data_IF_840347677377
#
_entry.id   IF_840347677377
#
_cell.length_a   1.000
_cell.length_b   1.000
_cell.length_c   1.000
_cell.angle_alpha   90.00
_cell.angle_beta   90.00
_cell.angle_gamma   90.00
#
_symmetry.space_group_name_H-M   'P 1'
#
loop_
_entity.id
_entity.type
_entity.pdbx_description
1 polymer ?
#
# COMPACT_ATOMS: atom_id res chain seq x y z
N UNK A 1 -61.69 4.75 -41.29
CA UNK A 1 -60.65 4.36 -40.61
C UNK A 1 -59.46 5.53 -40.89
N UNK A 2 -59.18 5.85 -40.70
CA UNK A 2 -57.60 6.48 -40.89
C UNK A 2 -56.70 7.12 -39.52
N UNK A 3 -55.90 6.35 -39.17
CA UNK A 3 -55.23 6.73 -38.11
C UNK A 3 -54.55 8.58 -38.14
N UNK A 4 -54.63 8.92 -37.37
CA UNK A 4 -53.88 9.90 -36.27
C UNK A 4 -52.97 9.29 -35.34
N UNK A 5 -51.26 9.49 -35.93
CA UNK A 5 -50.29 9.59 -34.63
C UNK A 5 -49.26 9.46 -35.21
N UNK A 6 -48.44 10.81 -35.60
CA UNK A 6 -47.06 11.15 -35.84
C UNK A 6 -46.56 11.88 -34.80
N UNK A 7 -45.48 11.07 -34.51
CA UNK A 7 -44.41 11.83 -33.64
C UNK A 7 -44.59 12.04 -32.36
N UNK A 8 -43.93 10.76 -31.66
CA UNK A 8 -43.54 10.87 -30.43
C UNK A 8 -42.67 9.20 -29.90
N UNK A 9 -41.40 9.16 -30.84
CA UNK A 9 -40.05 8.69 -29.73
C UNK A 9 -38.61 9.31 -30.85
N UNK A 10 -38.69 10.76 -29.99
CA UNK A 10 -37.08 11.24 -29.65
C UNK A 10 -37.42 12.07 -28.45
N UNK A 11 -37.19 11.59 -27.51
CA UNK A 11 -36.79 12.18 -25.91
C UNK A 11 -37.20 11.30 -24.83
N UNK A 12 -36.49 10.34 -24.63
CA UNK A 12 -36.37 9.60 -23.21
C UNK A 12 -34.92 10.34 -22.75
N UNK A 13 -35.31 10.87 -21.34
CA UNK A 13 -34.38 11.18 -20.98
C UNK A 13 -33.05 10.23 -20.37
N UNK A 14 -32.37 10.49 -20.75
CA UNK A 14 -31.31 9.63 -19.90
C UNK A 14 -31.48 10.24 -18.59
N UNK A 15 -31.36 8.97 -18.25
CA UNK A 15 -31.89 9.01 -16.30
C UNK A 15 -31.00 9.22 -15.53
N UNK A 16 -30.99 10.98 -15.48
CA UNK A 16 -29.51 11.91 -14.51
C UNK A 16 -30.12 11.49 -12.89
N UNK A 17 -30.03 10.29 -11.87
CA UNK A 17 -30.59 10.02 -10.94
C UNK A 17 -29.35 9.30 -10.45
N UNK A 18 -28.26 10.12 -9.89
CA UNK A 18 -27.43 10.11 -9.10
C UNK A 18 -26.80 11.08 -8.39
N UNK A 19 -26.93 12.10 -8.57
CA UNK A 19 -26.76 13.46 -8.64
C UNK A 19 -27.34 14.37 -8.74
N UNK A 20 -28.25 14.70 -7.39
CA UNK A 20 -28.93 15.50 -6.91
C UNK A 20 -28.67 16.50 -6.25
N UNK A 21 -28.63 17.86 -6.42
CA UNK A 21 -28.21 19.29 -5.68
C UNK A 21 -28.26 19.15 -3.85
N UNK A 22 -28.86 18.27 -3.75
CA UNK A 22 -29.32 18.37 -2.00
C UNK A 22 -28.33 17.61 -1.82
N UNK A 23 -27.62 16.71 -2.01
CA UNK A 23 -26.51 15.80 -0.89
C UNK A 23 -25.10 16.70 -1.18
N UNK A 24 -25.16 18.20 -1.50
CA UNK A 24 -24.20 19.26 -1.18
C UNK A 24 -24.29 20.38 0.31
N UNK A 25 -25.56 19.59 0.69
CA UNK A 25 -25.90 21.25 1.83
C UNK A 25 -25.14 20.36 3.66
N UNK A 26 -24.76 19.12 3.47
CA UNK A 26 -24.09 19.08 4.70
C UNK A 26 -23.05 17.87 4.63
N UNK A 27 -22.03 18.04 5.31
CA UNK A 27 -21.00 16.97 5.01
C UNK A 27 -21.12 15.58 5.07
N UNK A 28 -20.71 15.13 4.01
CA UNK A 28 -21.53 13.31 4.27
C UNK A 28 -20.13 12.77 4.50
N UNK A 29 -19.78 11.63 5.71
CA UNK A 29 -19.03 11.09 5.87
C UNK A 29 -19.16 9.51 6.24
N UNK A 30 -18.50 8.80 6.35
CA UNK A 30 -18.74 6.99 6.51
C UNK A 30 -17.47 6.40 6.97
N UNK A 31 -17.70 5.08 7.47
CA UNK A 31 -16.05 4.57 8.01
C UNK A 31 -16.97 3.44 7.59
N UNK A 32 -15.79 2.78 7.07
CA UNK A 32 -15.46 1.28 6.87
C UNK A 32 -14.32 0.42 7.61
N UNK A 33 -15.33 -0.96 8.06
CA UNK A 33 -13.73 -1.94 8.41
C UNK A 33 -13.00 -2.30 7.47
N UNK A 34 -11.83 -2.51 7.24
CA UNK A 34 -11.20 -2.89 6.12
C UNK A 34 -10.33 -4.56 6.70
N UNK A 35 -10.60 -5.46 6.38
CA UNK A 35 -10.37 -6.80 6.38
C UNK A 35 -9.50 -7.35 5.09
N UNK A 36 -8.52 -7.52 5.57
CA UNK A 36 -7.78 -8.56 4.45
C UNK A 36 -7.50 -10.02 4.87
N UNK A 37 -7.60 -10.89 4.06
CA UNK A 37 -8.04 -12.08 4.45
C UNK A 37 -9.00 -12.64 5.32
N UNK A 38 -9.87 -11.88 5.67
CA UNK A 38 -10.80 -12.00 6.59
C UNK A 38 -10.35 -11.75 8.24
N UNK A 39 -9.49 -10.86 7.73
CA UNK A 39 -8.36 -10.32 9.32
C UNK A 39 -8.35 -8.76 9.21
N UNK A 40 -9.56 -8.52 10.78
CA UNK A 40 -9.64 -7.08 10.50
C UNK A 40 -8.53 -6.45 10.88
N UNK A 41 -7.36 -5.67 9.28
CA UNK A 41 -6.55 -4.99 9.88
C UNK A 41 -6.43 -3.37 9.73
N UNK A 42 -7.46 -3.01 10.06
CA UNK A 42 -7.72 -1.53 9.96
C UNK A 42 -8.86 -0.97 9.33
N UNK A 43 -9.00 0.57 9.41
CA UNK A 43 -10.46 1.29 9.35
C UNK A 43 -9.89 2.10 7.87
N UNK A 44 -10.82 2.21 7.10
CA UNK A 44 -11.01 3.45 5.95
C UNK A 44 -12.15 4.84 6.65
N UNK A 45 -11.86 5.81 6.70
CA UNK A 45 -12.66 6.63 6.53
C UNK A 45 -12.60 7.90 5.28
N UNK A 46 -13.99 8.29 5.17
CA UNK A 46 -14.54 8.94 3.98
C UNK A 46 -15.34 9.72 4.50
N UNK A 47 -14.78 11.36 3.78
CA UNK A 47 -16.01 12.30 4.04
C UNK A 47 -15.88 13.19 2.92
N UNK A 48 -16.61 13.56 2.05
CA UNK A 48 -16.89 14.52 1.54
C UNK A 48 -17.46 16.04 2.30
N UNK A 49 -16.99 17.03 1.57
CA UNK A 49 -17.18 19.05 2.17
C UNK A 49 -16.82 19.12 0.57
N UNK A 50 -17.79 20.53 0.64
CA UNK A 50 -18.14 21.40 -0.49
C UNK A 50 -16.97 21.16 -1.38
N UNK A 51 -16.80 20.72 -2.41
CA UNK A 51 -15.59 20.41 -3.38
C UNK A 51 -14.41 19.98 -2.98
N UNK A 52 -14.28 19.52 -1.76
CA UNK A 52 -13.01 18.49 -0.98
C UNK A 52 -13.46 16.46 -0.80
N UNK A 53 -12.82 16.18 -1.25
CA UNK A 53 -13.05 14.69 -0.76
C UNK A 53 -11.59 13.94 -0.06
N UNK A 54 -11.76 13.53 1.41
CA UNK A 54 -10.84 12.99 2.31
C UNK A 54 -10.71 11.42 2.07
N UNK A 55 -10.16 10.82 1.85
CA UNK A 55 -9.52 9.73 2.25
C UNK A 55 -8.43 9.27 3.50
N UNK A 56 -8.85 8.70 4.38
CA UNK A 56 -8.21 8.43 5.76
C UNK A 56 -8.21 6.94 5.56
N UNK A 57 -6.83 6.47 5.61
CA UNK A 57 -6.68 5.28 5.97
C UNK A 57 -5.93 4.52 7.39
N UNK A 58 -6.40 3.82 7.92
CA UNK A 58 -6.43 3.45 9.50
C UNK A 58 -5.71 2.28 9.62
N UNK A 59 -4.42 1.89 9.35
CA UNK A 59 -3.76 0.38 9.63
C UNK A 59 -3.47 0.00 11.04
N UNK A 60 -3.78 -0.71 11.35
CA UNK A 60 -3.72 -1.92 12.70
C UNK A 60 -2.56 -2.77 12.43
N UNK A 61 -1.29 -3.03 12.90
CA UNK A 61 -0.52 -4.48 12.99
C UNK A 61 0.25 -4.82 14.41
N UNK A 62 0.66 -5.89 14.77
CA UNK A 62 1.15 -6.27 15.71
C UNK A 62 2.49 -7.21 15.47
N UNK A 63 3.36 -6.32 16.09
CA UNK A 63 4.80 -7.44 16.00
C UNK A 63 5.23 -7.41 17.62
N UNK A 64 5.41 -8.28 17.48
CA UNK A 64 6.25 -8.88 18.94
C UNK A 64 5.38 -8.49 19.97
N UNK A 65 3.78 -9.01 19.71
CA UNK A 65 2.87 -8.72 20.99
C UNK A 65 2.39 -6.95 21.40
N UNK A 66 3.31 -6.27 20.16
CA UNK A 66 2.79 -4.90 20.84
C UNK A 66 2.16 -4.46 19.05
N UNK A 67 0.97 -3.65 19.98
CA UNK A 67 0.33 -2.93 18.34
C UNK A 67 0.52 -1.57 17.81
N UNK A 68 0.74 -1.54 16.88
CA UNK A 68 1.35 -0.39 16.31
C UNK A 68 -0.07 0.02 14.89
N UNK A 69 0.07 1.67 14.77
CA UNK A 69 -1.10 2.18 13.99
C UNK A 69 -0.34 2.86 12.99
N UNK A 70 -0.34 2.79 11.27
CA UNK A 70 -0.20 3.80 10.10
C UNK A 70 -1.43 4.10 10.26
N UNK A 71 -0.98 6.10 9.99
CA UNK A 71 -2.34 6.65 9.30
C UNK A 71 -2.00 7.14 7.89
N UNK A 72 -2.82 7.20 6.87
CA UNK A 72 -2.63 7.91 5.87
C UNK A 72 -3.52 8.57 5.69
N UNK A 73 -3.29 10.18 5.03
CA UNK A 73 -4.72 10.97 4.69
C UNK A 73 -4.45 11.30 3.55
N UNK A 74 -5.68 11.43 2.36
CA UNK A 74 -5.21 11.87 1.45
C UNK A 74 -6.75 12.91 1.15
N UNK A 75 -6.09 14.27 0.63
CA UNK A 75 -7.22 15.04 0.10
C UNK A 75 -7.13 15.82 -1.01
N UNK A 76 -8.14 15.03 -1.67
CA UNK A 76 -8.79 15.86 -2.87
C UNK A 76 -9.50 16.92 -3.48
N UNK A 77 -9.16 17.69 -4.42
CA UNK A 77 -9.78 19.09 -4.73
C UNK A 77 -11.20 18.19 -5.62
N UNK A 78 -12.23 18.00 -5.66
CA UNK A 78 -13.04 17.53 -6.47
C UNK A 78 -14.13 18.27 -7.17
N UNK A 79 -14.82 18.46 -7.99
CA UNK A 79 -15.64 19.25 -9.12
C UNK A 79 -17.07 18.48 -8.30
N UNK A 80 -18.40 19.61 -9.09
CA UNK A 80 -19.44 19.13 -8.80
C UNK A 80 -19.93 17.63 -9.07
N UNK A 81 -19.28 17.23 -10.05
CA UNK A 81 -19.37 15.95 -10.82
C UNK A 81 -18.41 14.30 -9.95
N UNK A 82 -17.85 14.79 -8.82
CA UNK A 82 -17.11 14.07 -7.99
C UNK A 82 -15.85 13.97 -8.93
N UNK A 83 -15.15 14.26 -10.12
CA UNK A 83 -13.78 14.32 -10.39
C UNK A 83 -12.80 15.56 -9.65
N UNK A 84 -11.73 14.66 -9.64
CA UNK A 84 -10.59 15.09 -9.48
C UNK A 84 -10.47 16.75 -10.28
N UNK A 85 -10.32 18.19 -9.36
CA UNK A 85 -9.82 19.30 -10.18
C UNK A 85 -8.78 18.90 -10.96
N UNK A 86 -8.79 19.80 -12.57
CA UNK A 86 -7.87 19.43 -13.60
C UNK A 86 -7.39 17.97 -13.62
N UNK A 87 -7.76 17.09 -13.47
CA UNK A 87 -8.15 15.65 -13.89
C UNK A 87 -8.98 14.98 -14.52
N UNK A 88 -9.01 14.17 -15.36
CA UNK A 88 -10.23 13.60 -15.62
C UNK A 88 -10.45 12.25 -15.20
N UNK A 89 -10.52 12.14 -13.89
CA UNK A 89 -10.76 10.94 -12.90
C UNK A 89 -11.43 11.04 -12.21
N UNK A 90 -12.00 9.88 -11.47
CA UNK A 90 -12.71 9.92 -9.92
C UNK A 90 -12.01 9.38 -9.12
N UNK A 91 -11.97 9.73 -8.19
CA UNK A 91 -11.68 8.92 -6.61
C UNK A 91 -12.00 7.59 -6.68
N UNK A 92 -11.49 6.73 -6.87
CA UNK A 92 -12.25 5.03 -6.28
C UNK A 92 -13.33 4.78 -5.50
N UNK A 93 -12.77 5.27 -3.79
CA UNK A 93 -13.74 5.39 -2.88
C UNK A 93 -14.84 5.78 -3.02
N UNK A 94 -14.94 7.26 -3.57
CA UNK A 94 -15.86 8.03 -3.90
C UNK A 94 -16.98 7.54 -5.00
N UNK A 95 -16.01 7.51 -6.11
CA UNK A 95 -16.98 6.62 -7.04
C UNK A 95 -18.14 5.74 -6.57
N UNK A 96 -17.31 4.43 -5.96
CA UNK A 96 -18.32 3.56 -5.31
C UNK A 96 -19.45 3.76 -4.18
N UNK A 97 -18.93 4.99 -3.15
CA UNK A 97 -19.47 5.26 -2.11
C UNK A 97 -21.05 5.56 -2.08
N UNK A 98 -21.40 6.60 -3.52
CA UNK A 98 -22.90 7.14 -3.49
C UNK A 98 -23.54 6.22 -4.30
N UNK A 99 -23.69 5.25 -4.43
CA UNK A 99 -24.57 4.33 -5.43
C UNK A 99 -23.68 3.20 -6.19
N UNK A 100 -24.79 2.06 -6.05
CA UNK A 100 -24.32 1.19 -7.86
C UNK A 100 -23.57 2.32 -8.90
N UNK A 101 -22.47 2.49 -9.39
CA UNK A 101 -22.29 3.32 -10.94
C UNK A 101 -22.80 2.52 -11.61
N UNK A 102 -23.02 3.23 -13.21
CA UNK A 102 -23.31 3.13 -14.36
C UNK A 102 -23.06 1.70 -14.92
N UNK A 103 -23.14 0.73 -15.90
CA UNK A 103 -22.70 -0.38 -16.71
C UNK A 103 -21.54 0.84 -17.38
N UNK A 104 -20.34 0.32 -18.40
CA UNK A 104 -19.02 0.99 -18.79
C UNK A 104 -17.99 1.30 -18.01
N UNK A 105 -16.99 2.15 -18.51
CA UNK A 105 -15.89 2.31 -17.97
C UNK A 105 -15.27 3.71 -17.82
N UNK A 106 -14.91 4.32 -16.33
CA UNK A 106 -14.81 5.35 -16.13
C UNK A 106 -12.60 5.50 -15.55
N UNK A 107 -12.42 6.71 -16.19
CA UNK A 107 -10.91 6.70 -15.45
C UNK A 107 -11.11 7.22 -13.81
N UNK A 108 -10.00 5.81 -13.29
CA UNK A 108 -10.14 6.58 -11.99
C UNK A 108 -9.24 6.72 -11.07
N UNK A 109 -8.88 7.13 -10.15
CA UNK A 109 -7.80 7.45 -9.54
C UNK A 109 -7.89 6.61 -7.78
N UNK A 110 -6.92 5.89 -7.91
CA UNK A 110 -6.42 5.02 -6.40
C UNK A 110 -5.53 6.16 -5.38
N UNK A 111 -6.74 6.72 -4.12
CA UNK A 111 -6.42 7.67 -3.81
C UNK A 111 -5.15 7.75 -3.02
N UNK A 112 -4.13 6.49 -2.23
CA UNK A 112 -3.00 6.92 -1.60
C UNK A 112 -1.87 6.76 -2.82
N UNK A 113 -1.79 6.10 -3.88
CA UNK A 113 -0.82 5.90 -4.76
C UNK A 113 -0.89 7.41 -5.69
N UNK A 114 -2.08 7.44 -5.93
CA UNK A 114 -2.56 8.38 -6.67
C UNK A 114 -2.32 7.39 -8.94
N UNK A 115 -2.59 6.36 -8.69
CA UNK A 115 -2.18 5.65 -9.67
C UNK A 115 -3.90 5.79 -10.21
N UNK A 116 -3.98 6.15 -11.83
CA UNK A 116 -4.98 5.84 -12.60
C UNK A 116 -5.20 4.82 -13.66
N UNK A 117 -6.24 4.65 -14.13
CA UNK A 117 -7.11 3.86 -14.64
C UNK A 117 -8.06 3.05 -15.13
N UNK A 118 -8.71 2.33 -15.60
CA UNK A 118 -9.75 2.07 -15.74
C UNK A 118 -10.49 1.64 -14.75
N UNK A 119 -11.43 2.12 -14.53
CA UNK A 119 -12.70 1.14 -13.19
C UNK A 119 -13.71 1.21 -14.61
N UNK A 120 -14.23 -0.27 -14.30
CA UNK A 120 -15.29 -0.92 -14.69
C UNK A 120 -16.59 -1.46 -14.25
N UNK A 121 -17.55 -1.03 -14.28
CA UNK A 121 -18.66 -1.90 -14.22
C UNK A 121 -19.35 -2.84 -14.90
N UNK A 122 -19.40 -4.41 -15.21
CA UNK A 122 -19.64 -5.06 -16.04
C UNK A 122 -21.09 -5.56 -15.61
N UNK A 123 -21.36 -5.70 -14.49
CA UNK A 123 -22.89 -5.79 -13.81
C UNK A 123 -23.08 -5.03 -12.59
N UNK A 124 -24.54 -5.00 -12.69
CA UNK A 124 -25.65 -3.66 -11.82
C UNK A 124 -26.66 -4.25 -11.53
N UNK A 125 -26.99 -3.74 -10.24
CA UNK A 125 -28.39 -4.24 -9.29
C UNK A 125 -28.50 -2.81 -9.17
N UNK A 126 -29.67 -2.40 -8.32
CA UNK A 126 -30.44 -1.75 -7.58
C UNK A 126 -29.39 -1.58 -6.10
N UNK A 127 -28.68 -2.74 -5.55
CA UNK A 127 -28.20 -3.43 -4.50
C UNK A 127 -26.91 -3.67 -4.43
N UNK A 128 -26.46 -3.79 -5.82
CA UNK A 128 -25.24 -4.49 -6.07
C UNK A 128 -23.86 -3.95 -7.43
N UNK A 129 -23.17 -4.18 -7.62
CA UNK A 129 -22.18 -3.99 -8.64
C UNK A 129 -21.00 -4.44 -8.01
N UNK A 130 -20.83 -4.99 -9.93
CA UNK A 130 -19.18 -6.38 -10.15
C UNK A 130 -18.84 -5.67 -11.20
N UNK A 131 -17.55 -5.55 -11.26
CA UNK A 131 -16.55 -5.42 -12.34
C UNK A 131 -15.05 -5.22 -11.83
N UNK A 132 -14.14 -4.17 -12.47
CA UNK A 132 -12.97 -4.23 -12.34
C UNK A 132 -12.32 -2.50 -11.90
N UNK A 133 -11.42 -2.40 -10.91
CA UNK A 133 -10.78 -1.28 -10.36
C UNK A 133 -9.63 -1.49 -10.63
N UNK A 134 -8.37 -0.47 -11.63
CA UNK A 134 -7.15 -0.94 -12.14
C UNK A 134 -6.86 -2.70 -12.25
N UNK A 135 -7.60 -2.98 -13.10
CA UNK A 135 -7.82 -4.62 -13.49
C UNK A 135 -8.18 -5.84 -12.25
N UNK A 136 -8.03 -4.78 -10.94
CA UNK A 136 -9.10 -5.82 -10.09
C UNK A 136 -10.11 -6.18 -9.50
N UNK A 137 -10.76 -7.65 -9.51
CA UNK A 137 -12.22 -7.82 -9.65
C UNK A 137 -12.67 -7.18 -8.73
N UNK A 138 -13.74 -6.49 -8.64
CA UNK A 138 -14.23 -5.95 -7.71
C UNK A 138 -16.09 -6.63 -7.38
N UNK A 139 -16.63 -6.47 -6.06
CA UNK A 139 -17.89 -6.77 -5.83
C UNK A 139 -18.58 -5.73 -4.83
N UNK A 140 -19.34 -4.94 -4.76
CA UNK A 140 -19.91 -3.96 -3.90
C UNK A 140 -21.26 -4.19 -4.01
N UNK A 141 -21.58 -3.87 -2.46
CA UNK A 141 -23.34 -4.50 -1.82
C UNK A 141 -23.93 -2.95 -1.50
N UNK A 142 -24.68 -2.44 -1.88
CA UNK A 142 -25.46 -1.21 -1.74
C UNK A 142 -26.66 -1.70 -0.61
N UNK A 143 -26.70 -0.40 0.36
CA UNK A 143 -28.57 -0.56 0.83
C UNK A 143 -29.49 0.51 -0.31
N UNK A 144 -30.87 0.20 0.31
CA UNK A 144 -32.08 0.58 -0.12
C UNK A 144 -31.84 2.07 -1.01
N UNK A 145 -30.99 2.78 -0.24
CA UNK A 145 -30.43 4.34 -0.34
C UNK A 145 -29.16 4.60 -1.02
N UNK A 146 -29.14 3.39 -1.72
CA UNK A 146 -27.69 3.28 -2.26
C UNK A 146 -26.38 3.68 -1.72
N UNK A 147 -26.26 3.68 -0.58
CA UNK A 147 -25.38 3.90 0.61
C UNK A 147 -24.31 2.56 0.64
N UNK A 148 -23.20 2.75 0.39
CA UNK A 148 -21.87 1.62 -0.17
C UNK A 148 -22.53 0.69 1.65
N UNK A 149 -22.26 -0.76 1.44
CA UNK A 149 -22.69 -1.33 2.95
C UNK A 149 -21.29 -2.19 2.99
N UNK A 150 -21.06 -3.22 1.66
CA UNK A 150 -19.76 -3.94 1.45
C UNK A 150 -19.09 -3.46 0.15
N UNK A 151 -17.68 -4.01 0.25
CA UNK A 151 -16.43 -3.98 -1.15
C UNK A 151 -16.15 -4.83 -0.86
N UNK A 152 -15.99 -6.20 -1.94
CA UNK A 152 -14.61 -7.05 -2.35
C UNK A 152 -13.83 -6.27 -2.99
N UNK A 153 -12.74 -6.98 -3.15
CA UNK A 153 -11.66 -6.09 -3.91
C UNK A 153 -10.57 -7.19 -3.40
N UNK A 154 -10.26 -8.37 -4.52
CA UNK A 154 -9.62 -9.49 -4.48
C UNK A 154 -9.52 -10.04 -2.79
N UNK A 155 -8.39 -10.23 -2.02
CA UNK A 155 -8.04 -10.68 -1.34
C UNK A 155 -8.62 -9.57 0.06
N UNK A 156 -9.05 -8.49 -0.38
CA UNK A 156 -9.82 -7.52 0.49
C UNK A 156 -11.20 -6.91 0.86
N UNK A 157 -11.58 -7.33 1.78
CA UNK A 157 -13.55 -6.93 2.32
C UNK A 157 -13.35 -5.45 3.27
N UNK A 158 -14.07 -4.57 3.02
CA UNK A 158 -14.96 -3.10 3.21
C UNK A 158 -15.87 -3.40 3.71
N UNK A 159 -16.24 -3.26 5.17
CA UNK A 159 -17.91 -3.64 5.60
C UNK A 159 -17.93 -2.15 6.27
N UNK A 160 -18.87 -1.42 6.37
CA UNK A 160 -19.77 -0.18 6.70
C UNK A 160 -19.21 -0.50 8.47
N UNK A 161 -18.57 0.32 9.18
CA UNK A 161 -18.90 0.14 10.37
C UNK A 161 -19.74 0.78 11.21
N UNK A 162 -19.92 -0.15 12.22
CA UNK A 162 -21.16 0.50 13.03
C UNK A 162 -20.49 1.84 13.89
N UNK A 163 -21.36 2.74 14.69
CA UNK A 163 -21.48 3.66 15.03
C UNK A 163 -20.43 3.13 16.24
N UNK A 164 -19.38 3.79 16.48
CA UNK A 164 -18.24 3.44 17.51
C UNK A 164 -17.34 2.48 17.90
N UNK A 165 -17.59 1.68 16.50
CA UNK A 165 -16.93 -0.07 16.21
C UNK A 165 -15.36 0.10 17.04
N UNK A 166 -14.84 -0.31 17.60
CA UNK A 166 -13.08 -0.29 17.72
C UNK A 166 -12.85 -1.57 17.56
N UNK A 167 -12.09 -1.62 16.69
CA UNK A 167 -11.09 -3.08 16.06
C UNK A 167 -10.01 -3.20 17.41
N UNK A 168 -9.78 -4.32 17.67
CA UNK A 168 -8.78 -5.15 18.02
C UNK A 168 -7.54 -5.36 17.27
N UNK A 169 -6.49 -5.78 18.03
CA UNK A 169 -5.42 -5.89 17.33
C UNK A 169 -5.53 -6.87 16.99
N UNK A 170 -4.83 -7.08 15.32
CA UNK A 170 -4.68 -7.96 14.33
C UNK A 170 -3.95 -9.12 15.11
N UNK A 171 -3.79 -10.59 14.94
CA UNK A 171 -2.98 -11.52 14.86
C UNK A 171 -1.45 -10.86 14.08
N UNK A 172 -0.56 -10.67 14.65
CA UNK A 172 0.78 -10.80 13.92
C UNK A 172 0.80 -11.92 12.85
N UNK A 173 0.27 -11.18 11.73
CA UNK A 173 0.74 -11.82 10.47
C UNK A 173 1.82 -12.35 9.59
N UNK A 174 3.18 -11.53 10.49
CA UNK A 174 4.30 -11.41 9.93
C UNK A 174 5.10 -12.53 10.64
N UNK A 175 5.22 -12.94 11.89
CA UNK A 175 5.80 -13.70 12.87
C UNK A 175 6.36 -14.73 12.35
N UNK A 176 5.70 -15.43 11.40
CA UNK A 176 6.29 -17.27 11.07
C UNK A 176 7.02 -16.80 10.22
N UNK A 177 7.22 -15.49 9.13
CA UNK A 177 7.90 -15.67 8.26
C UNK A 177 7.42 -16.54 6.87
N UNK A 178 8.21 -16.38 5.85
CA UNK A 178 7.99 -17.13 4.85
C UNK A 178 8.77 -18.38 4.70
N UNK A 179 8.59 -19.98 4.40
CA UNK A 179 9.62 -20.95 4.18
C UNK A 179 10.88 -20.68 3.19
N UNK A 180 11.80 -21.21 3.50
CA UNK A 180 12.66 -21.35 2.59
C UNK A 180 13.14 -22.43 1.75
N UNK A 181 12.60 -22.96 0.60
CA UNK A 181 12.81 -24.08 0.18
C UNK A 181 14.08 -24.53 -0.55
N UNK A 182 14.54 -26.00 -0.50
CA UNK A 182 16.21 -26.29 -1.24
C UNK A 182 17.00 -26.59 -0.38
N UNK A 183 18.36 -26.24 0.02
CA UNK A 183 19.12 -26.92 0.64
C UNK A 183 19.54 -25.92 1.90
N UNK A 184 20.81 -25.98 2.46
CA UNK A 184 21.10 -25.53 3.36
C UNK A 184 22.31 -24.68 2.94
N UNK A 185 22.59 -24.82 2.05
CA UNK A 185 23.64 -23.53 1.42
C UNK A 185 22.82 -22.89 0.29
N UNK A 186 23.63 -21.61 -0.01
CA UNK A 186 23.51 -20.90 -1.42
C UNK A 186 22.87 -19.62 -1.01
N UNK A 187 23.04 -18.83 -2.39
CA UNK A 187 22.46 -17.41 -2.32
C UNK A 187 21.05 -17.88 -1.93
N UNK A 188 20.01 -16.40 -1.58
CA UNK A 188 18.41 -16.94 -1.58
C UNK A 188 18.12 -15.95 -3.13
N UNK A 189 17.12 -16.83 -3.68
CA UNK A 189 16.46 -16.21 -4.62
C UNK A 189 14.60 -16.44 -4.48
N UNK A 190 14.22 -15.11 -5.00
CA UNK A 190 12.94 -15.85 -5.54
C UNK A 190 12.21 -16.14 -6.98
N UNK A 191 11.54 -17.16 -6.67
CA UNK A 191 10.57 -17.75 -7.83
C UNK A 191 9.45 -17.94 -7.66
N UNK A 192 8.72 -17.89 -9.59
CA UNK A 192 9.71 -17.22 -10.22
C UNK A 192 10.69 -15.42 -10.23
N UNK A 193 11.61 -15.62 -10.95
CA UNK A 193 12.46 -14.20 -10.38
C UNK A 193 11.62 -12.99 -10.88
N UNK A 194 12.62 -12.06 -10.22
CA UNK A 194 12.24 -10.74 -10.20
C UNK A 194 13.17 -10.00 -10.26
N UNK A 195 13.07 -8.81 -11.66
CA UNK A 195 14.66 -7.77 -11.02
C UNK A 195 14.22 -6.79 -10.24
N UNK A 196 14.90 -6.83 -9.59
CA UNK A 196 15.14 -5.35 -8.65
C UNK A 196 16.12 -4.40 -9.16
N UNK A 197 16.38 -2.83 -9.56
CA UNK A 197 17.55 -2.21 -9.79
C UNK A 197 18.07 -2.62 -8.79
N UNK A 198 19.54 -2.75 -9.13
CA UNK A 198 20.87 -2.06 -8.45
C UNK A 198 20.86 -0.87 -8.12
N UNK A 199 20.55 -0.10 -8.47
CA UNK A 199 20.53 1.22 -8.27
C UNK A 199 19.15 2.13 -8.39
N UNK A 200 19.13 3.06 -7.77
CA UNK A 200 18.27 4.66 -8.14
C UNK A 200 18.78 5.44 -8.87
N UNK A 201 17.88 6.12 -9.99
CA UNK A 201 19.02 7.17 -10.78
C UNK A 201 19.42 8.49 -9.67
N UNK A 202 18.40 8.61 -8.24
CA UNK A 202 18.49 9.50 -7.64
C UNK A 202 19.29 9.54 -6.50
N UNK A 203 20.24 8.06 -6.26
CA UNK A 203 21.06 8.11 -5.71
C UNK A 203 22.31 8.60 -5.52
N UNK A 204 22.93 9.18 -4.42
CA UNK A 204 24.27 10.12 -4.70
C UNK A 204 25.23 9.32 -3.97
N UNK A 205 26.88 9.56 -4.35
CA UNK A 205 27.89 8.60 -4.22
C UNK A 205 28.47 8.77 -2.96
N UNK A 206 28.66 7.74 -2.16
CA UNK A 206 29.45 7.53 -1.19
C UNK A 206 30.73 7.18 -1.01
N UNK A 207 32.16 6.85 -0.40
CA UNK A 207 33.00 6.60 0.31
C UNK A 207 32.52 5.32 1.18
N UNK A 208 32.88 4.55 1.24
CA UNK A 208 32.19 2.94 1.91
C UNK A 208 32.22 3.54 3.52
N UNK A 209 34.17 4.02 3.90
CA UNK A 209 33.61 4.61 4.91
C UNK A 209 32.98 5.48 5.61
N UNK A 210 32.22 6.07 4.95
CA UNK A 210 31.64 7.33 5.03
C UNK A 210 30.03 7.32 5.32
N UNK A 211 29.89 6.02 4.56
CA UNK A 211 28.50 5.10 4.72
C UNK A 211 28.50 4.12 5.92
N UNK A 212 29.70 3.64 6.53
CA UNK A 212 29.58 2.29 7.76
C UNK A 212 29.61 3.34 8.97
N UNK A 213 29.87 4.49 8.43
CA UNK A 213 30.24 5.62 9.86
C UNK A 213 28.83 5.90 10.27
N UNK A 214 28.03 6.33 9.33
CA UNK A 214 27.00 6.45 9.05
C UNK A 214 25.90 5.77 9.71
N UNK A 215 26.31 4.08 9.36
CA UNK A 215 25.14 3.36 9.69
C UNK A 215 25.31 3.13 11.43
N UNK A 216 26.92 3.17 11.79
CA UNK A 216 27.23 2.54 13.04
C UNK A 216 26.87 3.99 13.52
N UNK A 217 26.65 5.07 13.63
CA UNK A 217 25.74 6.37 14.07
C UNK A 217 24.30 5.90 14.34
N UNK A 218 23.76 5.29 13.38
CA UNK A 218 22.36 5.28 13.84
C UNK A 218 22.02 4.20 14.16
N UNK A 219 23.17 3.21 14.26
CA UNK A 219 22.61 1.69 15.23
C UNK A 219 23.38 2.21 16.66
N UNK A 220 24.13 3.37 17.24
CA UNK A 220 23.73 3.66 18.70
C UNK A 220 23.22 5.10 18.87
N UNK A 221 22.40 5.13 18.00
CA UNK A 221 21.37 5.99 18.36
C UNK A 221 19.91 5.36 18.81
N UNK A 222 19.64 3.95 18.67
CA UNK A 222 18.85 2.79 19.03
C UNK A 222 19.15 1.82 19.89
N UNK A 223 19.06 2.56 21.71
CA UNK A 223 19.30 1.75 22.43
C UNK A 223 18.18 0.11 22.48
N UNK A 224 17.23 0.08 22.61
CA UNK A 224 16.25 -0.79 22.03
C UNK A 224 16.35 -1.13 19.76
N UNK A 225 16.43 -2.08 19.90
CA UNK A 225 16.08 -3.10 18.55
C UNK A 225 15.05 -3.44 18.05
N UNK A 226 14.33 -3.52 18.98
CA UNK A 226 12.98 -4.05 19.37
C UNK A 226 12.08 -2.95 18.41
N UNK A 227 10.94 -3.56 17.31
CA UNK A 227 10.04 -2.52 16.94
C UNK A 227 9.38 -1.84 17.93
N UNK A 228 9.21 -0.54 16.91
CA UNK A 228 8.61 0.57 17.87
C UNK A 228 7.61 1.71 16.95
N UNK A 229 6.64 2.30 17.58
CA UNK A 229 6.36 3.35 16.88
C UNK A 229 7.28 3.92 15.58
N UNK A 230 8.60 4.27 15.99
CA UNK A 230 9.55 5.09 15.06
C UNK A 230 9.61 4.19 13.73
N UNK A 231 9.34 2.48 13.74
CA UNK A 231 9.50 1.93 12.64
C UNK A 231 7.75 2.33 11.65
N UNK A 232 7.13 3.48 11.65
CA UNK A 232 5.85 3.69 11.27
C UNK A 232 6.01 5.47 10.87
N UNK A 233 7.46 5.71 11.44
CA UNK A 233 7.32 7.56 11.19
C UNK A 233 8.25 8.01 10.23
N UNK A 234 7.98 9.04 9.26
CA UNK A 234 9.04 8.97 8.16
C UNK A 234 9.76 9.00 8.25
N UNK A 235 10.83 10.12 9.25
CA UNK A 235 12.22 9.69 9.69
C UNK A 235 12.70 8.87 10.85
N UNK A 236 11.96 7.78 11.24
CA UNK A 236 12.83 7.04 11.71
C UNK A 236 12.67 7.19 13.19
N UNK A 237 12.10 8.95 14.04
CA UNK A 237 12.38 9.25 15.39
C UNK A 237 12.01 8.35 15.93
N UNK A 238 12.72 8.06 17.23
CA UNK A 238 12.17 7.48 18.41
C UNK A 238 13.59 6.94 19.48
N UNK A 239 13.57 6.67 20.32
CA UNK A 239 14.34 6.03 21.13
C UNK A 239 14.70 4.44 21.07
N UNK A 240 13.52 3.80 21.16
CA UNK A 240 13.50 2.56 20.17
C UNK A 240 12.92 2.26 18.65
N UNK A 241 13.18 1.36 17.98
CA UNK A 241 12.92 0.88 16.53
C UNK A 241 13.87 -0.09 15.79
N UNK A 242 13.23 -1.09 15.20
CA UNK A 242 13.44 -1.79 14.97
C UNK A 242 14.11 -1.67 12.99
N UNK A 243 14.34 -2.73 12.28
CA UNK A 243 15.13 -2.31 10.89
C UNK A 243 14.65 -0.77 10.04
N UNK A 244 13.25 -1.19 10.11
CA UNK A 244 12.47 -0.29 9.22
C UNK A 244 12.81 1.30 10.04
N UNK A 245 12.77 1.52 10.88
CA UNK A 245 13.17 2.45 12.04
C UNK A 245 14.70 2.88 11.69
N UNK A 246 15.39 2.19 11.79
CA UNK A 246 17.27 2.66 11.24
C UNK A 246 17.44 2.71 9.99
N UNK A 247 16.62 2.00 8.99
CA UNK A 247 16.62 2.44 7.69
C UNK A 247 16.44 3.50 7.63
N UNK A 248 15.06 4.24 8.04
CA UNK A 248 14.55 5.40 7.63
C UNK A 248 15.25 6.64 8.21
N UNK A 249 15.59 6.35 9.85
CA UNK A 249 16.45 7.07 10.03
C UNK A 249 17.99 7.62 9.59
N UNK A 250 18.75 6.17 9.18
CA UNK A 250 19.99 6.67 8.02
C UNK A 250 19.39 7.17 7.02
N UNK A 251 18.66 7.10 5.91
CA UNK A 251 17.85 8.08 5.10
C UNK A 251 17.86 9.82 5.27
N UNK A 252 16.98 10.00 6.15
CA UNK A 252 16.90 11.14 6.76
C UNK A 252 18.38 12.10 7.34
N UNK A 253 18.89 11.06 8.20
CA UNK A 253 20.28 11.83 8.07
C UNK A 253 21.16 12.27 7.05
N UNK A 254 21.43 11.38 6.23
CA UNK A 254 21.86 10.60 4.55
C UNK A 254 21.18 12.16 4.31
N UNK A 255 19.86 12.69 4.07
CA UNK A 255 19.27 13.69 3.22
C UNK A 255 19.43 15.41 4.02
N UNK A 256 19.73 14.74 5.17
CA UNK A 256 20.48 16.45 5.99
C UNK A 256 21.59 16.60 5.30
N UNK A 257 22.07 15.56 4.83
CA UNK A 257 23.75 15.85 4.80
C UNK A 257 23.81 16.10 3.28
N UNK A 258 22.67 16.35 2.46
CA UNK A 258 22.54 16.20 0.77
C UNK A 258 22.70 15.74 0.35
N UNK A 259 22.68 14.03 0.46
CA UNK A 259 22.83 12.83 -0.03
C UNK A 259 21.50 12.00 0.03
N UNK A 260 21.43 11.22 -0.95
CA UNK A 260 20.05 10.40 -1.09
C UNK A 260 20.20 8.86 -1.17
N UNK A 261 20.02 7.95 -0.31
CA UNK A 261 20.11 6.21 -0.46
C UNK A 261 18.80 5.99 -0.99
N UNK A 262 19.14 4.57 -1.29
CA UNK A 262 18.32 4.00 -1.44
C UNK A 262 17.64 3.03 -0.61
N UNK A 263 16.35 2.97 0.06
CA UNK A 263 15.52 1.61 1.10
C UNK A 263 15.62 0.32 0.76
N UNK A 264 16.08 -0.54 1.21
CA UNK A 264 15.84 -2.11 0.86
C UNK A 264 14.91 -2.45 1.55
N UNK A 265 13.45 -2.56 0.72
CA UNK A 265 12.65 -4.04 1.63
C UNK A 265 12.80 -5.50 0.98
N UNK A 266 13.17 -6.81 2.20
CA UNK A 266 13.64 -7.54 1.64
C UNK A 266 13.75 -8.66 3.07
N UNK A 267 14.16 -9.83 2.85
CA UNK A 267 13.43 -10.76 3.63
C UNK A 267 15.40 -11.27 4.17
N UNK A 268 15.13 -11.58 5.32
CA UNK A 268 16.11 -11.74 5.93
C UNK A 268 15.92 -13.27 6.58
N UNK A 269 17.10 -14.41 6.48
CA UNK A 269 16.97 -15.48 6.78
C UNK A 269 18.27 -15.63 8.09
N UNK A 270 17.55 -15.89 9.43
CA UNK A 270 18.55 -16.18 10.35
C UNK A 270 18.63 -17.85 11.10
N UNK A 271 19.69 -18.00 11.07
CA UNK A 271 20.28 -19.60 11.12
C UNK A 271 19.29 -20.74 10.87
N UNK A 272 19.18 -20.60 9.45
CA UNK A 272 18.47 -21.64 8.52
C UNK A 272 17.39 -21.49 8.78
N UNK A 273 16.76 -20.42 9.27
CA UNK A 273 14.88 -20.66 9.89
C UNK A 273 14.12 -20.14 8.65
N UNK A 274 13.19 -19.48 8.63
CA UNK A 274 12.12 -18.97 7.78
C UNK A 274 12.30 -17.36 7.29
N UNK A 275 12.43 -17.15 6.68
CA UNK A 275 12.47 -15.79 5.82
C UNK A 275 11.47 -14.56 6.42
N UNK A 276 12.19 -13.55 7.45
CA UNK A 276 11.15 -12.79 8.02
C UNK A 276 11.50 -11.07 7.37
N UNK A 277 10.48 -10.68 7.25
CA UNK A 277 10.51 -9.19 6.65
C UNK A 277 11.99 -8.31 7.33
N UNK A 278 12.17 -8.02 6.66
CA UNK A 278 13.70 -6.89 7.18
C UNK A 278 14.02 -5.97 6.12
N UNK A 279 14.63 -4.52 6.71
CA UNK A 279 14.79 -3.62 5.83
C UNK A 279 16.41 -3.15 5.88
N UNK A 280 16.93 -2.24 5.33
CA UNK A 280 18.09 -2.18 5.10
C UNK A 280 18.39 -0.81 4.44
N UNK A 281 19.70 -0.58 4.40
CA UNK A 281 19.79 1.00 2.98
C UNK A 281 21.01 0.13 2.24
N UNK A 282 20.75 0.89 0.70
CA UNK A 282 21.83 0.96 -0.02
C UNK A 282 22.54 1.76 -0.48
N UNK A 283 23.57 2.42 -0.82
CA UNK A 283 24.02 3.26 -1.36
C UNK A 283 24.83 3.15 -2.07
N UNK A 284 25.39 4.34 -3.06
CA UNK A 284 26.28 3.98 -4.62
C UNK A 284 27.38 4.43 -3.80
N UNK A 285 27.97 3.83 -4.75
CA UNK A 285 29.79 4.23 -4.54
C UNK A 285 30.25 5.18 -5.13
N UNK A 286 31.57 5.60 -5.05
CA UNK A 286 32.72 6.78 -5.70
C UNK A 286 33.04 5.48 -6.34
N UNK A 287 33.24 5.64 -7.56
CA UNK A 287 34.23 4.53 -8.44
C UNK A 287 33.15 3.63 -9.05
N UNK A 288 31.91 3.03 -8.83
CA UNK A 288 30.85 2.55 -9.03
C UNK A 288 30.26 1.63 -8.37
N UNK A 289 29.56 0.79 -8.65
CA UNK A 289 28.76 -0.16 -7.43
C UNK A 289 27.83 0.49 -6.86
N UNK A 290 28.03 -0.75 -5.92
CA UNK A 290 26.48 -0.34 -4.75
C UNK A 290 27.21 -0.98 -3.63
N UNK A 291 27.02 -0.54 -2.05
CA UNK A 291 26.91 -0.94 -0.67
C UNK A 291 25.36 -1.23 0.15
N UNK A 292 25.39 -2.30 0.32
CA UNK A 292 24.33 -2.57 1.25
C UNK A 292 24.46 -2.43 2.59
N UNK A 293 23.79 -2.18 3.53
CA UNK A 293 24.08 -2.01 5.38
C UNK A 293 23.03 -1.77 5.59
N UNK A 294 22.93 -3.02 6.89
CA UNK A 294 21.88 -3.06 8.09
C UNK A 294 22.47 -2.21 9.40
N UNK A 295 21.68 -0.56 9.34
CA UNK A 295 22.17 -0.03 10.29
C UNK A 295 21.68 -0.82 11.53
N UNK A 296 20.76 -1.97 11.57
CA UNK A 296 19.91 -2.69 12.72
C UNK A 296 20.97 -3.15 13.63
N UNK A 297 22.00 -4.20 12.85
CA UNK A 297 22.69 -5.06 13.46
C UNK A 297 24.07 -4.95 13.52
N UNK A 298 24.26 -4.37 12.02
CA UNK A 298 25.82 -3.86 11.69
C UNK A 298 26.20 -5.33 10.81
N UNK A 299 25.26 -6.16 11.08
CA UNK A 299 25.96 -7.34 10.28
C UNK A 299 26.36 -7.25 8.62
N UNK A 300 27.14 -8.07 8.18
CA UNK A 300 27.37 -7.64 6.60
C UNK A 300 25.71 -8.32 5.86
N UNK A 301 25.58 -7.39 4.89
CA UNK A 301 24.61 -7.84 4.10
C UNK A 301 25.03 -8.90 2.98
N UNK A 302 25.04 -9.87 3.41
CA UNK A 302 25.15 -11.24 2.29
C UNK A 302 24.37 -11.81 1.45
N UNK A 303 24.05 -12.17 0.53
CA UNK A 303 23.29 -12.68 -0.27
C UNK A 303 22.94 -13.93 -0.16
N UNK A 304 23.49 -15.65 0.98
CA UNK A 304 22.98 -16.04 1.72
C UNK A 304 22.03 -16.14 2.79
N UNK A 305 22.12 -15.01 2.99
CA UNK A 305 21.32 -14.28 4.43
C UNK A 305 19.90 -13.34 4.12
N UNK A 306 20.73 -12.43 2.89
CA UNK A 306 19.58 -11.22 2.59
C UNK A 306 19.20 -11.67 1.21
N UNK A 307 17.84 -11.25 1.47
CA UNK A 307 16.93 -11.67 -0.16
C UNK A 307 16.32 -10.17 -0.20
N UNK A 308 16.67 -9.39 -1.45
CA UNK A 308 16.02 -8.11 -1.55
C UNK A 308 15.07 -8.13 -2.56
N UNK A 309 13.82 -7.69 -2.34
CA UNK A 309 12.14 -7.67 -2.25
C UNK A 309 12.04 -6.42 -3.24
N UNK A 310 12.46 -5.26 -2.81
CA UNK A 310 12.45 -3.71 -4.08
C UNK A 310 13.64 -3.08 -3.08
N UNK A 311 13.94 -1.78 -4.29
CA UNK A 311 14.36 -0.96 -3.81
C UNK A 311 14.06 0.24 -4.29
N UNK A 312 13.35 1.02 -2.83
CA UNK A 312 12.83 2.50 -3.03
C UNK A 312 13.36 3.68 -2.89
N UNK A 313 12.95 4.91 -2.71
CA UNK A 313 13.07 6.21 -2.06
C UNK A 313 12.65 5.84 -0.88
N UNK A 314 13.25 6.83 0.26
CA UNK A 314 13.01 6.48 1.73
C UNK A 314 11.03 7.05 1.62
N UNK A 315 11.10 8.27 0.91
CA UNK A 315 9.78 9.49 0.92
C UNK A 315 8.77 8.46 0.16
N UNK A 316 8.50 7.38 -0.56
CA UNK A 316 7.82 7.16 -1.65
C UNK A 316 7.03 5.78 -0.67
N UNK A 317 5.65 5.29 -1.67
CA UNK A 317 5.15 4.29 -1.68
C UNK A 317 5.99 3.04 -2.08
N UNK A 318 5.76 2.08 -0.96
CA UNK A 318 6.88 0.80 -1.24
C UNK A 318 5.94 0.11 -1.94
N UNK A 319 5.24 -0.05 -3.24
CA UNK A 319 4.23 -0.48 -3.57
C UNK A 319 4.52 -1.97 -3.88
N UNK A 320 5.62 -1.94 -4.66
CA UNK A 320 6.24 -3.13 -5.22
C UNK A 320 6.68 -4.10 -4.22
N UNK A 321 7.53 -3.39 -3.24
CA UNK A 321 7.84 -4.63 -1.83
C UNK A 321 6.46 -4.86 -1.28
N UNK A 322 5.33 -4.30 -0.97
CA UNK A 322 4.42 -5.06 -0.79
C UNK A 322 3.56 -5.97 -1.65
N UNK A 323 3.81 -5.83 -3.03
CA UNK A 323 2.88 -6.49 -3.86
C UNK A 323 3.54 -7.92 -4.02
N UNK A 324 5.18 -7.85 -4.17
CA UNK A 324 5.67 -9.03 -3.65
C UNK A 324 5.63 -9.60 -2.58
N UNK A 325 5.66 -9.12 -1.43
CA UNK A 325 5.37 -9.89 -0.42
C UNK A 325 4.19 -10.31 -0.24
N UNK A 326 2.45 -10.17 -0.58
CA UNK A 326 1.42 -10.10 -0.87
C UNK A 326 1.86 -11.79 -1.51
N UNK A 327 2.68 -11.53 -2.68
CA UNK A 327 2.89 -13.22 -3.79
C UNK A 327 3.08 -14.04 -3.09
N UNK A 328 4.50 -13.85 -2.03
CA UNK A 328 5.01 -14.69 -1.32
C UNK A 328 3.93 -15.18 -0.10
N UNK A 329 3.20 -14.43 0.35
CA UNK A 329 2.03 -14.79 1.47
C UNK A 329 0.91 -15.65 0.70
N UNK A 330 0.84 -15.62 -0.62
CA UNK A 330 -0.02 -16.09 -1.69
C UNK A 330 0.69 -17.74 -2.36
N UNK A 331 2.00 -17.98 -1.80
CA UNK A 331 2.51 -18.69 -2.77
C UNK A 331 2.81 -19.04 -4.07
N UNK A 332 1.97 -17.53 -5.01
CA UNK A 332 2.95 -17.41 -6.31
C UNK A 332 4.54 -17.33 -6.63
N UNK A 333 4.55 -16.50 -5.28
CA UNK A 333 7.16 -16.19 -5.21
C UNK A 333 7.28 -17.39 -4.17
N UNK A 334 8.10 -17.64 -4.37
CA UNK A 334 8.67 -18.81 -3.53
C UNK A 334 10.43 -18.11 -3.10
N UNK A 335 10.46 -18.32 -1.50
CA UNK A 335 11.74 -18.35 -1.30
C UNK A 335 12.80 -19.27 -1.61
N UNK A 336 13.82 -19.52 -2.14
CA UNK A 336 14.87 -20.97 -3.11
C UNK A 336 15.96 -20.41 -2.37
N UNK A 337 17.09 -21.41 -2.07
CA UNK A 337 18.36 -20.89 -1.75
C UNK A 337 18.78 -21.81 -3.08
N UNK A 338 19.41 -21.21 -3.97
CA UNK A 338 20.20 -21.44 -4.96
C UNK A 338 21.02 -22.52 -4.82
N UNK A 339 21.08 -23.78 -5.72
CA UNK A 339 21.73 -24.52 -5.29
C UNK A 339 22.99 -24.31 -6.07
N UNK A 340 24.50 -24.96 -5.93
CA UNK A 340 25.74 -24.70 -6.53
C UNK A 340 25.74 -24.66 -8.03
N UNK A 341 24.72 -25.22 -9.04
CA UNK A 341 24.44 -26.10 -9.86
C UNK A 341 23.78 -25.11 -11.05
N UNK A 342 22.76 -23.92 -10.61
CA UNK A 342 22.53 -23.16 -11.34
C UNK A 342 22.87 -21.74 -12.11
#
# INVERSE_FOLDING_TARGET
>A
MKALLAIAMLALPVNPASTGPEAARAGSSARFVFAWRGVPVGTVGLSLDAGRFTYTSRHLHVRDGHAGERVREVALKVDASGRVTGADAVPQALWLWRGPPPEGCVKGREELSGQEGPHCVTARSPTSAEGTMLGARFRARYDEKGQLQALEVGDSRFTLAAPGERLRAPPELFAEGVPVEGGSEGALRLVPGGTVPTRLPEMTEWTPTEARALSAKVHAAFPDKGPSAADWRAGGEGEAGGCLAHALRYASLARGRGQRVGLVHGLLVVDGGPARPHAWVRVALRGGGTLDLDPTSLDPVRPDTHLVLALVPPEGPALEAGARWLSLLRGDLRVVRATRTE
#
